data_IF_887298911009
#
_entry.id   IF_887298911009
#
_cell.length_a   1.000
_cell.length_b   1.000
_cell.length_c   1.000
_cell.angle_alpha   90.00
_cell.angle_beta   90.00
_cell.angle_gamma   90.00
#
_symmetry.space_group_name_H-M   'P 1'
#
loop_
_entity.id
_entity.type
_entity.pdbx_description
1 polymer ?
#
# COMPACT_ATOMS: atom_id res chain seq x y z
N UNK A 1 -9.61 8.19 -20.54
CA UNK A 1 -10.15 7.41 -19.41
C UNK A 1 -9.43 7.47 -18.07
N UNK A 2 -10.98 7.41 -17.37
CA UNK A 2 -11.95 8.61 -16.30
C UNK A 2 -10.78 8.59 -15.03
N UNK A 3 -10.45 9.67 -14.40
CA UNK A 3 -9.22 9.83 -13.15
C UNK A 3 -10.20 9.25 -12.15
N UNK A 4 -10.73 8.34 -11.94
CA UNK A 4 -11.21 8.20 -10.44
C UNK A 4 -10.83 6.59 -10.02
N UNK A 5 -10.06 5.88 -10.35
CA UNK A 5 -9.45 4.60 -10.01
C UNK A 5 -8.78 5.29 -8.48
N UNK A 6 -8.79 4.03 -7.36
CA UNK A 6 -7.99 4.98 -6.40
C UNK A 6 -6.62 4.07 -6.59
N UNK A 7 -5.44 5.11 -6.02
CA UNK A 7 -4.04 4.48 -6.53
C UNK A 7 -3.97 2.62 -5.38
N UNK A 8 -3.15 2.36 -5.37
CA UNK A 8 -3.02 0.85 -4.56
C UNK A 8 -2.53 1.58 -3.40
N UNK A 9 -2.02 2.53 -3.02
CA UNK A 9 -1.95 3.13 -1.99
C UNK A 9 -2.80 3.70 -0.77
N UNK A 10 -3.94 4.15 -1.66
CA UNK A 10 -5.47 4.53 -1.12
C UNK A 10 -5.96 3.23 -0.53
N UNK A 11 -6.25 2.38 -1.63
CA UNK A 11 -6.71 1.19 -1.22
C UNK A 11 -5.94 0.89 0.37
N UNK A 12 -5.10 0.90 0.40
CA UNK A 12 -4.25 0.01 1.87
C UNK A 12 -4.66 1.19 2.80
N UNK A 13 -4.66 2.11 3.10
CA UNK A 13 -4.63 3.25 3.65
C UNK A 13 -6.19 2.99 4.35
N UNK A 14 -7.17 3.55 3.40
CA UNK A 14 -8.27 2.72 3.52
C UNK A 14 -8.60 1.46 4.34
N UNK A 15 -8.52 0.39 3.94
CA UNK A 15 -8.51 -0.94 4.52
C UNK A 15 -7.72 -0.76 6.05
N UNK A 16 -7.00 -0.35 6.14
CA UNK A 16 -5.75 -0.06 7.85
C UNK A 16 -7.03 1.15 8.14
N UNK A 17 -7.44 2.09 8.24
CA UNK A 17 -8.27 2.86 8.80
C UNK A 17 -9.71 2.20 8.94
N UNK A 18 -10.03 0.93 8.47
CA UNK A 18 -11.08 0.37 8.43
C UNK A 18 -11.05 -1.53 7.29
N UNK A 19 -10.99 -1.98 8.45
CA UNK A 19 -10.85 -3.78 8.47
C UNK A 19 -11.66 -4.29 7.42
N UNK A 20 -12.88 -3.81 7.76
CA UNK A 20 -13.90 -4.54 7.43
C UNK A 20 -13.76 -4.58 5.52
N UNK A 21 -13.22 -3.48 4.56
CA UNK A 21 -12.64 -3.24 4.12
C UNK A 21 -12.24 -4.48 3.35
N UNK A 22 -11.22 -5.03 3.98
CA UNK A 22 -10.52 -6.41 3.56
C UNK A 22 -11.83 -7.49 2.50
N UNK A 23 -12.99 -7.28 2.64
CA UNK A 23 -13.88 -8.18 2.82
C UNK A 23 -14.47 -7.84 1.12
N UNK A 24 -14.11 -6.16 0.61
CA UNK A 24 -13.87 -6.22 -0.75
C UNK A 24 -12.51 -6.73 -1.77
N UNK A 25 -12.70 -7.84 -2.59
CA UNK A 25 -10.98 -8.31 -3.47
C UNK A 25 -10.16 -6.79 -3.79
N UNK A 26 -11.03 -5.78 -3.88
CA UNK A 26 -9.70 -4.74 -4.51
C UNK A 26 -9.26 -4.44 -3.77
N UNK A 27 -9.38 -4.60 -2.40
CA UNK A 27 -8.73 -3.71 -0.99
C UNK A 27 -8.00 -4.96 -0.62
N UNK A 28 -8.29 -5.95 -0.39
CA UNK A 28 -7.47 -7.35 -0.29
C UNK A 28 -6.02 -7.91 -1.21
N UNK A 29 -6.67 -7.23 -2.34
CA UNK A 29 -5.58 -7.53 -3.71
C UNK A 29 -4.32 -6.45 -3.42
N UNK A 30 -4.89 -5.36 -3.41
CA UNK A 30 -3.88 -4.42 -3.15
C UNK A 30 -3.28 -4.42 -2.37
N UNK A 31 -3.49 -4.87 -1.01
CA UNK A 31 -2.71 -5.70 0.60
C UNK A 31 -1.34 -6.82 0.37
N UNK A 32 -2.23 -7.49 -0.59
CA UNK A 32 -1.54 -8.51 -1.18
C UNK A 32 -0.10 -8.07 -2.28
N UNK A 33 -0.64 -7.66 -3.08
CA UNK A 33 0.32 -7.08 -4.14
C UNK A 33 1.15 -6.25 -3.27
N UNK A 34 1.22 -5.57 -2.50
CA UNK A 34 1.77 -4.67 -1.69
C UNK A 34 3.11 -5.42 -1.18
N UNK A 35 2.37 -6.57 0.13
CA UNK A 35 3.31 -7.53 0.49
C UNK A 35 4.14 -8.44 -0.36
N UNK A 36 3.65 -8.93 -1.60
CA UNK A 36 4.29 -9.69 -3.07
C UNK A 36 5.40 -8.42 -3.34
N UNK A 37 5.18 -6.90 -3.88
CA UNK A 37 6.11 -6.10 -4.32
C UNK A 37 6.94 -6.10 -3.34
N UNK A 38 6.71 -6.24 -1.99
CA UNK A 38 8.16 -5.46 -0.99
C UNK A 38 8.49 -7.09 -0.91
N UNK A 39 8.13 -8.31 -0.89
CA UNK A 39 9.17 -9.34 -0.82
C UNK A 39 10.06 -9.28 -1.66
N UNK A 40 9.28 -8.89 -3.21
CA UNK A 40 10.70 -8.78 -4.46
C UNK A 40 11.27 -7.67 -4.74
N UNK A 41 11.46 -7.41 -3.45
CA UNK A 41 11.76 -5.36 -3.14
C UNK A 41 11.50 -4.33 -4.16
N UNK A 42 10.66 -4.77 -4.75
CA UNK A 42 10.02 -3.75 -5.93
C UNK A 42 9.54 -2.28 -5.46
N UNK A 43 8.58 -2.19 -3.84
CA UNK A 43 8.46 -1.73 -3.01
C UNK A 43 9.57 -1.97 -1.98
N UNK A 44 9.63 -0.43 -1.51
CA UNK A 44 10.07 -0.64 -0.30
C UNK A 44 9.58 0.36 0.99
N UNK A 45 9.94 0.23 2.73
CA UNK A 45 9.32 1.10 3.11
C UNK A 45 9.77 2.30 3.69
N UNK A 46 11.02 2.62 3.32
CA UNK A 46 11.88 3.81 3.12
C UNK A 46 13.07 3.44 2.76
N UNK A 47 13.16 4.58 1.59
CA UNK A 47 14.19 4.33 0.47
C UNK A 47 15.00 6.25 0.94
N UNK A 48 16.16 6.44 0.47
CA UNK A 48 16.80 7.38 0.73
C UNK A 48 16.43 8.74 -0.61
N UNK A 49 16.51 9.65 -0.52
CA UNK A 49 16.56 10.85 -1.28
C UNK A 49 17.31 11.98 -1.25
N UNK A 50 17.43 13.24 -2.01
CA UNK A 50 18.80 13.76 -1.93
C UNK A 50 18.08 14.88 -0.43
N UNK A 51 17.11 14.85 -0.09
CA UNK A 51 16.84 14.94 1.29
C UNK A 51 16.69 14.40 2.44
N UNK A 52 17.36 12.93 2.30
CA UNK A 52 17.50 12.00 3.56
C UNK A 52 16.27 11.05 2.88
N UNK A 53 15.55 10.70 3.96
CA UNK A 53 15.04 9.66 3.61
C UNK A 53 13.31 9.68 3.71
N UNK A 54 12.87 9.12 2.98
CA UNK A 54 11.43 8.92 2.44
C UNK A 54 11.01 7.91 3.18
N UNK A 55 9.83 7.81 4.18
CA UNK A 55 9.12 6.60 4.71
C UNK A 55 7.57 6.48 3.77
N UNK A 56 7.87 5.27 3.30
CA UNK A 56 6.31 4.61 2.60
C UNK A 56 5.51 4.01 3.33
N UNK A 57 4.39 4.74 4.47
CA UNK A 57 3.83 4.63 5.62
C UNK A 57 2.65 3.57 5.06
N UNK A 58 2.26 3.56 4.34
CA UNK A 58 1.50 2.58 3.56
C UNK A 58 1.80 1.32 3.49
N UNK A 59 3.20 1.28 3.26
CA UNK A 59 4.12 -0.20 2.96
C UNK A 59 3.77 -0.76 4.35
N UNK A 60 4.10 -0.22 5.44
CA UNK A 60 3.84 -0.81 6.62
C UNK A 60 2.58 -1.56 7.20
N UNK A 61 1.46 -0.42 6.99
CA UNK A 61 0.14 -0.45 6.85
C UNK A 61 -0.50 -1.96 6.17
N UNK A 62 -0.16 -2.02 4.97
CA UNK A 62 0.41 -3.31 4.07
C UNK A 62 0.35 -4.53 5.15
N UNK A 63 1.54 -4.43 5.96
CA UNK A 63 1.81 -5.72 6.77
C UNK A 63 1.55 -5.53 7.97
N UNK A 64 0.61 -4.85 8.14
CA UNK A 64 0.06 -4.90 9.81
C UNK A 64 -1.95 -5.37 9.03
N UNK A 65 -2.05 -5.54 8.02
CA UNK A 65 -3.03 -6.15 7.59
C UNK A 65 -3.03 -7.29 7.40
#
# INVERSE_FOLDING_TARGET
MTSADPSRAALVERAFADRSLLDDPAHREAVLATIEDLDQGRVRVAEPTAEGWTTHAWVKQAVLL
#
